data_IF_812762141837
#
_entry.id   IF_812762141837
#
_cell.length_a   1.000
_cell.length_b   1.000
_cell.length_c   1.000
_cell.angle_alpha   90.00
_cell.angle_beta   90.00
_cell.angle_gamma   90.00
#
_symmetry.space_group_name_H-M   'P 1'
#
loop_
_entity.id
_entity.type
_entity.pdbx_description
1 polymer ?
#
# COMPACT_ATOMS: atom_id res chain seq x y z
N UNK A 1 16.08 -0.16 -1.29
CA UNK A 1 15.16 -0.58 -2.45
C UNK A 1 16.44 0.26 -3.56
N UNK A 2 16.91 1.33 -3.20
CA UNK A 2 17.17 2.71 -4.77
C UNK A 2 18.31 1.83 -4.75
N UNK A 3 19.30 0.60 -4.06
CA UNK A 3 20.91 0.16 -4.81
C UNK A 3 20.08 -0.82 -5.83
N UNK A 4 18.58 -1.41 -5.68
CA UNK A 4 18.45 -2.40 -6.50
C UNK A 4 17.87 -1.69 -7.66
N UNK A 5 17.29 -0.59 -7.58
CA UNK A 5 16.66 0.14 -8.70
C UNK A 5 16.72 1.56 -8.53
N UNK A 6 17.30 2.09 -9.12
CA UNK A 6 17.14 4.02 -9.42
C UNK A 6 16.00 4.13 -9.22
N UNK A 7 14.78 4.56 -7.88
CA UNK A 7 13.51 6.08 -7.89
C UNK A 7 13.67 6.48 -6.97
N UNK A 8 12.34 7.67 -8.21
CA UNK A 8 12.43 8.60 -6.90
C UNK A 8 11.47 8.35 -5.52
N UNK A 9 11.65 8.40 -4.47
CA UNK A 9 10.82 8.17 -3.50
C UNK A 9 10.37 9.55 -2.59
N UNK A 10 8.98 9.60 -2.31
CA UNK A 10 8.51 10.75 -1.46
C UNK A 10 8.00 10.42 -0.26
N UNK A 11 7.94 11.26 0.36
CA UNK A 11 7.78 10.91 1.94
C UNK A 11 7.01 11.91 2.76
N UNK A 12 5.76 11.93 2.69
CA UNK A 12 4.96 13.05 3.95
C UNK A 12 4.78 12.24 5.10
N UNK A 13 5.09 13.16 5.95
CA UNK A 13 4.41 13.32 7.26
C UNK A 13 3.56 14.08 8.25
N UNK A 14 2.06 13.65 8.24
CA UNK A 14 0.97 13.89 9.61
C UNK A 14 0.82 13.75 10.80
N UNK A 15 0.02 13.00 11.20
CA UNK A 15 -0.18 12.29 12.21
C UNK A 15 0.08 10.71 11.18
N UNK A 16 0.00 10.43 10.35
CA UNK A 16 0.66 9.20 9.71
C UNK A 16 1.81 9.47 9.20
N UNK A 17 2.24 8.39 8.23
CA UNK A 17 3.13 8.21 7.69
C UNK A 17 2.83 7.77 6.00
N UNK A 18 3.13 8.71 4.98
CA UNK A 18 2.68 8.23 3.68
C UNK A 18 4.08 8.19 2.90
N UNK A 19 4.07 7.35 2.08
CA UNK A 19 4.90 7.41 1.27
C UNK A 19 5.19 6.97 -0.57
N UNK A 20 5.47 7.46 -1.11
CA UNK A 20 5.15 7.06 -2.64
C UNK A 20 6.75 7.04 -3.59
N UNK A 21 6.59 5.80 -4.47
CA UNK A 21 7.56 5.56 -5.43
C UNK A 21 7.42 5.31 -6.31
N UNK A 22 8.65 6.47 -7.32
CA UNK A 22 8.01 6.39 -8.67
C UNK A 22 9.44 5.56 -9.09
N UNK A 23 9.06 4.45 -10.08
CA UNK A 23 9.75 3.47 -10.43
C UNK A 23 9.63 4.14 -12.13
N UNK A 24 10.64 3.50 -13.32
CA UNK A 24 10.12 2.98 -14.39
C UNK A 24 11.86 3.45 -15.15
N UNK A 25 11.20 3.32 -17.07
CA UNK A 25 12.76 3.24 -17.76
C UNK A 25 13.11 5.17 -17.87
N UNK A 26 12.45 6.03 -17.58
CA UNK A 26 12.45 7.27 -17.57
C UNK A 26 13.43 7.44 -16.42
N UNK A 27 13.61 6.99 -15.23
CA UNK A 27 14.99 7.14 -14.18
C UNK A 27 16.02 6.03 -14.07
N UNK A 28 16.11 5.39 -15.61
CA UNK A 28 17.20 4.33 -16.29
C UNK A 28 17.96 5.00 -16.84
N UNK A 29 19.00 5.10 -17.19
CA UNK A 29 20.20 5.61 -18.07
C UNK A 29 20.45 4.60 -18.93
N UNK A 30 20.82 3.00 -18.50
CA UNK A 30 21.67 2.14 -19.17
C UNK A 30 20.99 0.76 -18.98
N UNK A 31 19.74 0.85 -17.93
CA UNK A 31 19.26 -0.38 -17.69
C UNK A 31 18.29 -0.50 -18.40
N UNK A 32 17.38 -1.32 -18.05
CA UNK A 32 16.00 -2.04 -19.03
C UNK A 32 15.14 -2.35 -17.83
N UNK A 33 14.11 -1.13 -17.81
CA UNK A 33 13.11 -1.67 -16.76
C UNK A 33 12.01 -2.45 -17.26
N UNK A 34 11.28 -3.52 -16.08
CA UNK A 34 10.88 -4.82 -16.49
C UNK A 34 9.92 -5.10 -15.92
N UNK A 35 8.93 -5.62 -15.82
CA UNK A 35 7.64 -6.14 -14.92
C UNK A 35 8.25 -6.34 -13.47
N UNK A 36 9.07 -7.26 -13.75
CA UNK A 36 9.69 -7.84 -12.45
C UNK A 36 10.75 -7.19 -11.68
N UNK A 37 11.10 -6.36 -12.19
CA UNK A 37 11.03 -4.99 -11.60
C UNK A 37 10.42 -4.20 -10.25
N UNK A 38 9.07 -4.39 -11.02
CA UNK A 38 8.19 -3.79 -10.35
C UNK A 38 7.19 -5.05 -9.30
N UNK A 39 7.74 -6.16 -9.78
CA UNK A 39 6.87 -7.30 -9.06
C UNK A 39 7.94 -7.13 -7.17
N UNK A 40 9.43 -7.17 -7.84
CA UNK A 40 10.12 -7.29 -6.72
C UNK A 40 10.30 -6.03 -5.57
N UNK A 41 9.45 -4.82 -6.10
CA UNK A 41 8.97 -4.00 -5.23
C UNK A 41 8.51 -3.89 -4.20
N UNK A 42 7.14 -4.22 -5.03
CA UNK A 42 5.82 -4.45 -4.28
C UNK A 42 6.10 -5.41 -3.25
N UNK A 43 6.42 -6.47 -3.81
CA UNK A 43 7.30 -7.63 -2.57
C UNK A 43 7.90 -7.21 -1.38
N UNK A 44 8.84 -5.78 -1.55
CA UNK A 44 9.85 -5.89 -0.94
C UNK A 44 8.76 -4.55 -0.15
N UNK A 45 7.73 -3.47 -0.36
CA UNK A 45 6.64 -2.92 0.83
C UNK A 45 6.20 -3.59 1.50
N UNK A 46 5.64 -4.54 1.02
CA UNK A 46 4.89 -5.96 2.06
C UNK A 46 5.61 -6.11 2.62
N UNK A 47 7.13 -7.22 2.42
CA UNK A 47 8.05 -7.23 3.66
C UNK A 47 8.38 -5.88 4.62
N UNK A 48 8.56 -4.81 4.10
CA UNK A 48 9.05 -3.75 4.99
C UNK A 48 7.38 -3.56 6.38
N UNK A 49 6.28 -3.36 5.42
CA UNK A 49 5.30 -3.10 6.31
C UNK A 49 5.51 -4.45 7.30
N UNK A 50 5.22 -5.25 6.96
CA UNK A 50 5.52 -6.57 8.18
C UNK A 50 6.70 -6.52 8.98
N UNK A 51 7.94 -6.00 8.55
CA UNK A 51 8.95 -5.52 9.50
C UNK A 51 8.69 -4.20 10.42
N UNK A 52 8.20 -3.24 9.89
CA UNK A 52 7.18 -2.29 11.20
C UNK A 52 6.06 -2.89 11.80
N UNK A 53 5.49 -3.63 11.26
CA UNK A 53 4.69 -3.86 12.28
C UNK A 53 5.18 -4.84 13.59
N UNK A 54 6.28 -5.98 13.26
CA UNK A 54 7.24 -6.33 14.14
C UNK A 54 7.78 -5.53 14.87
N UNK A 55 8.63 -4.57 14.45
CA UNK A 55 9.52 -3.52 15.25
C UNK A 55 8.24 -2.68 16.00
N UNK A 56 7.23 -1.83 15.71
CA UNK A 56 5.96 -1.32 16.28
C UNK A 56 5.87 -2.54 17.64
N UNK A 57 5.40 -3.40 17.31
CA UNK A 57 5.27 -4.79 19.01
C UNK A 57 6.37 -4.67 19.27
N UNK A 58 7.33 -4.31 18.83
CA UNK A 58 8.70 -4.39 20.12
C UNK A 58 9.00 -2.89 20.87
N UNK A 59 8.55 -1.72 20.23
CA UNK A 59 8.83 -0.89 20.20
C UNK A 59 7.57 -0.44 21.59
N UNK A 60 6.34 -0.73 21.25
CA UNK A 60 5.15 -0.25 21.98
C UNK A 60 5.21 -0.45 23.56
N UNK A 61 6.06 -1.58 24.11
CA UNK A 61 6.12 -1.45 25.88
C UNK A 61 6.88 -0.46 26.40
N UNK A 62 7.84 -0.06 25.36
CA UNK A 62 9.08 1.14 25.58
C UNK A 62 8.22 2.67 25.54
N UNK A 63 7.51 2.79 24.94
CA UNK A 63 7.23 4.39 24.37
C UNK A 63 6.34 4.81 25.81
N UNK A 64 6.22 5.87 26.33
CA UNK A 64 5.86 6.46 27.37
C UNK A 64 4.29 6.22 27.28
N UNK A 65 3.89 7.06 25.81
CA UNK A 65 2.01 6.53 25.31
C UNK A 65 2.44 5.19 23.97
N UNK A 66 1.46 4.02 24.86
CA UNK A 66 1.95 2.87 23.39
C UNK A 66 0.87 3.70 22.58
N UNK A 67 2.05 3.15 21.11
CA UNK A 67 1.22 4.13 20.00
C UNK A 67 0.98 2.47 19.29
N UNK A 68 -0.31 2.20 18.59
CA UNK A 68 -0.31 1.12 17.52
C UNK A 68 -0.15 1.85 15.80
N UNK A 69 0.10 0.70 15.05
CA UNK A 69 0.27 1.32 13.72
C UNK A 69 -0.78 0.31 13.00
N UNK A 70 -1.26 0.64 11.84
CA UNK A 70 -1.99 0.28 11.06
C UNK A 70 -1.65 0.25 9.41
N UNK A 71 -1.59 -0.73 8.68
CA UNK A 71 -0.89 -0.55 7.79
C UNK A 71 -1.71 -0.62 6.45
N UNK A 72 -1.68 -0.26 5.28
CA UNK A 72 -2.55 0.00 4.31
C UNK A 72 -2.06 0.15 2.94
N UNK A 73 -2.50 -0.49 1.81
CA UNK A 73 -1.57 0.07 0.37
C UNK A 73 -2.96 -0.11 -0.35
N UNK A 74 -3.41 1.08 -1.04
CA UNK A 74 -4.01 0.91 -1.83
C UNK A 74 -3.25 0.81 -3.66
N UNK A 75 -3.83 -0.69 -4.02
CA UNK A 75 -3.60 -0.81 -5.19
C UNK A 75 -4.11 -0.76 -6.14
N UNK A 76 -3.59 0.43 -7.51
CA UNK A 76 -4.36 1.07 -8.17
C UNK A 76 -3.73 0.86 -9.62
N UNK A 77 -3.80 -0.20 -10.50
CA UNK A 77 -3.24 -1.03 -11.76
C UNK A 77 -3.47 -0.48 -12.85
N UNK A 78 -4.48 1.33 -13.21
CA UNK A 78 -5.02 1.67 -14.20
C UNK A 78 -3.57 2.51 -14.58
N UNK A 79 -2.76 3.59 -15.26
CA UNK A 79 -2.26 4.19 -15.46
C UNK A 79 -2.68 5.40 -15.29
N UNK A 80 -1.44 6.31 -14.55
CA UNK A 80 -1.80 7.49 -14.23
C UNK A 80 -1.17 8.40 -14.63
N UNK A 81 -1.75 10.28 -15.41
CA UNK A 81 -0.96 11.10 -15.53
C UNK A 81 -0.22 11.71 -14.13
N UNK A 82 0.80 11.81 -14.35
CA UNK A 82 1.49 12.92 -13.22
C UNK A 82 2.25 13.50 -13.79
N UNK A 83 2.41 15.13 -12.89
CA UNK A 83 3.01 16.08 -13.64
C UNK A 83 4.49 15.67 -12.54
N UNK A 84 5.60 16.56 -12.61
CA UNK A 84 6.57 16.77 -11.50
C UNK A 84 6.55 17.98 -11.60
N UNK A 85 5.65 19.06 -10.21
CA UNK A 85 5.88 20.48 -9.98
C UNK A 85 7.51 20.62 -9.75
N UNK A 86 7.97 21.65 -10.12
CA UNK A 86 9.42 21.67 -9.81
C UNK A 86 9.82 22.49 -8.57
N UNK A 87 8.83 23.67 -8.34
CA UNK A 87 8.41 24.77 -7.33
C UNK A 87 8.32 24.02 -5.92
N UNK A 88 7.51 22.40 -6.07
CA UNK A 88 7.27 22.17 -4.89
C UNK A 88 7.95 20.61 -4.69
N UNK A 89 8.77 20.35 -5.84
CA UNK A 89 9.67 19.06 -5.89
C UNK A 89 9.04 17.67 -5.64
N UNK A 90 7.54 17.98 -6.07
CA UNK A 90 6.36 16.74 -5.34
C UNK A 90 5.91 16.09 -6.95
N UNK A 91 5.54 14.68 -7.32
CA UNK A 91 4.45 14.43 -8.07
C UNK A 91 2.97 15.02 -7.72
N UNK A 92 2.21 15.54 -9.04
CA UNK A 92 1.08 15.80 -8.35
C UNK A 92 0.22 14.50 -10.03
N UNK A 93 -1.33 14.48 -9.55
CA UNK A 93 -1.87 13.45 -10.25
C UNK A 93 -2.75 14.63 -11.46
N UNK A 94 -2.10 14.86 -12.70
CA UNK A 94 -3.04 15.38 -13.48
C UNK A 94 -4.28 15.09 -14.32
N UNK A 95 -5.42 15.71 -15.01
CA UNK A 95 -6.48 15.38 -15.61
C UNK A 95 -7.59 15.16 -15.14
N UNK A 96 -8.53 15.39 -15.32
CA UNK A 96 -9.92 14.89 -15.04
C UNK A 96 -10.23 13.56 -14.67
N UNK A 97 -9.49 12.65 -15.66
CA UNK A 97 -9.76 11.24 -15.44
C UNK A 97 -9.33 10.62 -14.40
N UNK A 98 -8.25 11.34 -13.41
CA UNK A 98 -7.34 10.52 -12.00
C UNK A 98 -8.44 11.10 -11.25
N UNK A 99 -9.39 11.76 -10.82
CA UNK A 99 -10.41 12.21 -9.93
C UNK A 99 -11.06 11.04 -9.08
N UNK A 100 -11.17 10.02 -10.08
CA UNK A 100 -11.59 8.76 -9.18
C UNK A 100 -10.37 8.47 -7.94
N UNK A 101 -8.94 8.88 -8.56
CA UNK A 101 -8.14 8.06 -7.60
C UNK A 101 -8.06 8.92 -6.46
N UNK A 102 -7.95 9.93 -6.58
CA UNK A 102 -7.54 10.90 -5.35
C UNK A 102 -8.69 10.58 -4.53
N UNK A 103 -9.66 10.99 -5.11
CA UNK A 103 -11.18 10.49 -4.21
C UNK A 103 -11.13 9.14 -3.18
N UNK A 104 -10.65 8.09 -4.03
CA UNK A 104 -10.50 6.64 -3.58
C UNK A 104 -9.30 7.04 -2.06
N UNK A 105 -7.97 7.95 -2.96
CA UNK A 105 -7.33 8.04 -1.48
C UNK A 105 -7.65 8.56 -0.12
N UNK A 106 -8.22 9.37 -0.46
CA UNK A 106 -8.80 10.36 0.39
C UNK A 106 -9.99 9.69 1.43
N UNK A 107 -10.15 8.48 1.17
CA UNK A 107 -11.25 8.15 1.68
C UNK A 107 -10.82 6.54 2.46
N UNK A 108 -9.93 5.83 1.35
CA UNK A 108 -10.41 4.37 2.18
C UNK A 108 -9.00 4.60 3.42
N UNK A 109 -8.19 4.89 3.95
CA UNK A 109 -8.24 4.98 5.39
C UNK A 109 -9.38 5.17 6.29
N UNK A 110 -10.51 5.54 6.11
CA UNK A 110 -11.59 5.64 6.60
C UNK A 110 -12.34 4.48 6.07
N UNK A 111 -12.53 3.48 5.17
CA UNK A 111 -13.01 2.77 4.65
C UNK A 111 -13.68 1.61 5.82
N UNK A 112 -14.84 1.06 5.61
CA UNK A 112 -15.21 0.05 6.85
C UNK A 112 -15.50 -1.35 5.55
N UNK A 113 -15.44 -2.57 6.68
CA UNK A 113 -16.11 -3.81 5.89
C UNK A 113 -17.44 -3.55 5.69
N UNK A 114 -17.89 -3.89 4.37
CA UNK A 114 -19.09 -3.78 3.90
C UNK A 114 -19.97 -4.81 4.91
N UNK A 115 -21.23 -4.05 5.37
CA UNK A 115 -22.33 -5.07 6.47
C UNK A 115 -22.27 -4.68 7.48
N UNK A 116 -20.74 -4.32 7.91
CA UNK A 116 -20.31 -3.86 9.49
C UNK A 116 -20.40 -2.22 9.62
N UNK A 117 -19.64 -2.23 10.96
CA UNK A 117 -18.98 -1.00 11.23
C UNK A 117 -17.67 -1.14 11.64
N UNK A 118 -16.88 -2.15 11.11
CA UNK A 118 -15.72 -2.26 11.36
C UNK A 118 -14.46 -1.95 10.72
N UNK A 119 -13.66 -1.00 11.15
CA UNK A 119 -12.85 -0.83 10.54
C UNK A 119 -11.92 -1.72 9.36
N UNK A 120 -11.51 -1.29 8.12
CA UNK A 120 -10.29 -2.18 7.67
C UNK A 120 -9.45 -2.17 7.92
N UNK A 121 -8.59 -1.13 8.09
CA UNK A 121 -6.89 -1.01 9.09
C UNK A 121 -7.04 -1.59 10.29
N UNK A 122 -6.38 -2.26 11.06
CA UNK A 122 -6.16 -2.66 12.24
C UNK A 122 -4.88 -2.32 12.69
N UNK A 123 -4.30 -2.65 14.12
CA UNK A 123 -2.94 -2.89 14.05
C UNK A 123 -2.59 -4.35 14.30
N UNK A 124 -1.55 -4.30 14.02
CA UNK A 124 -1.17 -5.56 13.45
C UNK A 124 -1.31 -6.24 12.15
N UNK A 125 -2.38 -5.64 11.34
CA UNK A 125 -2.53 -6.36 10.33
C UNK A 125 -2.10 -5.48 9.14
N UNK A 126 -2.03 -6.00 7.84
CA UNK A 126 -1.62 -5.26 6.52
C UNK A 126 -3.23 -5.52 5.42
N UNK A 127 -3.64 -4.15 5.22
CA UNK A 127 -4.66 -4.13 4.73
C UNK A 127 -4.31 -3.93 3.40
N UNK A 128 -4.93 -4.41 1.98
CA UNK A 128 -4.03 -4.02 0.44
C UNK A 128 -5.54 -4.21 -0.32
N UNK A 129 -6.00 -3.41 0.05
CA UNK A 129 -7.26 -2.59 -1.21
C UNK A 129 -6.59 -2.32 -2.55
N UNK A 130 -8.04 -3.14 -3.63
CA UNK A 130 -7.63 -3.53 -4.97
C UNK A 130 -8.52 -3.09 -5.93
N UNK A 131 -8.98 -2.68 -6.84
CA UNK A 131 -9.36 -2.07 -8.05
C UNK A 131 -9.97 -3.61 -9.06
N UNK A 132 -8.90 -4.15 -9.23
CA UNK A 132 -8.90 -4.87 -10.39
C UNK A 132 -8.93 -6.84 -9.85
N UNK A 133 -9.79 -7.56 -10.54
CA UNK A 133 -9.02 -8.52 -10.19
C UNK A 133 -7.69 -9.47 -10.50
N UNK A 134 -7.32 -9.07 -11.10
CA UNK A 134 -5.42 -9.05 -11.79
C UNK A 134 -4.86 -8.52 -10.53
N UNK A 135 -5.18 -7.41 -9.86
CA UNK A 135 -4.12 -7.19 -8.71
C UNK A 135 -4.38 -8.02 -7.81
N UNK A 136 -5.56 -8.13 -7.68
CA UNK A 136 -5.86 -9.41 -6.25
C UNK A 136 -5.25 -11.17 -6.32
N UNK A 137 -4.68 -10.78 -8.01
CA UNK A 137 -3.99 -12.54 -7.68
C UNK A 137 -2.62 -12.23 -7.53
N UNK A 138 -2.61 -10.92 -8.48
CA UNK A 138 -0.74 -10.87 -8.14
C UNK A 138 -0.48 -10.36 -6.82
N UNK A 139 -1.71 -9.76 -5.53
CA UNK A 139 -1.27 -9.80 -5.00
C UNK A 139 -1.44 -10.45 -3.27
N UNK A 140 -1.81 -11.84 -4.29
CA UNK A 140 -2.00 -13.19 -3.17
C UNK A 140 -1.02 -14.15 -3.57
N UNK A 141 -0.34 -13.64 -4.90
CA UNK A 141 1.17 -14.68 -4.94
C UNK A 141 2.39 -13.82 -4.04
N UNK A 142 1.87 -12.06 -3.46
CA UNK A 142 3.12 -12.38 -2.64
C UNK A 142 3.13 -12.40 -1.18
N UNK A 143 1.46 -12.64 -0.74
CA UNK A 143 0.65 -13.06 0.37
C UNK A 143 1.26 -14.61 0.43
N UNK A 144 1.36 -15.92 -0.02
CA UNK A 144 1.74 -16.63 -0.11
C UNK A 144 3.33 -17.03 0.63
N UNK A 145 3.83 -15.95 -0.64
CA UNK A 145 5.33 -16.26 -0.44
C UNK A 145 5.53 -15.38 1.13
N UNK A 146 4.94 -14.24 1.74
CA UNK A 146 4.87 -13.99 3.41
C UNK A 146 4.90 -15.17 4.25
N UNK A 147 3.81 -16.05 3.73
CA UNK A 147 3.32 -16.80 4.58
C UNK A 147 4.32 -18.15 4.75
N UNK A 148 4.98 -18.66 3.70
CA UNK A 148 5.86 -19.85 3.55
C UNK A 148 7.05 -18.97 4.10
N UNK A 149 7.11 -17.53 4.36
CA UNK A 149 8.70 -16.99 5.08
C UNK A 149 8.27 -16.89 6.55
N UNK A 150 6.87 -17.22 7.28
CA UNK A 150 6.65 -16.70 8.04
C UNK A 150 6.12 -15.69 8.51
N UNK A 151 5.77 -14.67 7.79
CA UNK A 151 5.67 -13.23 8.05
C UNK A 151 4.87 -13.11 8.66
N UNK A 152 3.53 -13.98 8.23
CA UNK A 152 1.79 -13.66 7.95
C UNK A 152 1.67 -15.09 8.82
N UNK A 153 0.16 -14.93 9.06
CA UNK A 153 -0.55 -15.92 9.65
C UNK A 153 -1.09 -17.00 8.27
N UNK A 154 -2.05 -17.76 8.61
CA UNK A 154 -2.39 -18.75 7.53
C UNK A 154 -3.82 -18.02 6.91
N UNK A 155 -4.05 -17.46 7.77
CA UNK A 155 -5.50 -16.36 7.66
C UNK A 155 -5.59 -15.30 6.60
N UNK A 156 -6.06 -15.60 5.42
CA UNK A 156 -6.01 -14.12 4.31
C UNK A 156 -8.01 -14.13 4.29
N UNK A 157 -8.43 -12.66 4.42
CA UNK A 157 -9.55 -12.10 4.55
C UNK A 157 -9.77 -11.57 2.77
N UNK A 158 -10.37 -11.87 2.17
CA UNK A 158 -11.42 -11.44 1.14
C UNK A 158 -12.47 -10.30 1.48
N UNK A 159 -12.33 -9.19 1.24
CA UNK A 159 -13.04 -8.19 1.79
C UNK A 159 -13.67 -7.41 1.30
N UNK A 160 -15.21 -7.13 1.05
CA UNK A 160 -16.16 -6.31 0.41
C UNK A 160 -16.04 -5.02 1.44
N UNK A 161 -15.71 -3.76 0.89
CA UNK A 161 -15.61 -2.58 1.48
C UNK A 161 -16.90 -1.90 1.26
N UNK A 162 -17.76 -1.34 2.50
CA UNK A 162 -18.97 -0.70 2.35
C UNK A 162 -18.45 0.65 1.85
N UNK A 163 -19.71 1.38 0.64
CA UNK A 163 -19.95 2.31 -0.33
C UNK A 163 -19.73 3.74 0.31
N UNK A 164 -18.60 4.31 -0.35
CA UNK A 164 -18.46 5.74 -0.03
C UNK A 164 -18.84 6.72 -0.61
N UNK A 165 -18.81 7.96 -0.30
CA UNK A 165 -19.28 8.89 -1.48
C UNK A 165 -18.71 8.97 -2.26
N UNK A 166 -18.63 8.35 -3.70
CA UNK A 166 -18.23 9.03 -4.78
C UNK A 166 -17.17 7.46 -5.04
N UNK A 167 -17.35 6.37 -4.30
CA UNK A 167 -16.51 5.56 -4.48
C UNK A 167 -17.44 4.04 -3.95
N UNK A 168 -17.54 3.34 -5.15
CA UNK A 168 -18.44 2.27 -5.20
C UNK A 168 -17.49 0.68 -5.47
N UNK A 169 -17.91 -0.75 -5.17
CA UNK A 169 -17.45 -2.16 -5.25
C UNK A 169 -15.95 -2.40 -5.00
N UNK A 170 -15.17 -1.39 -3.73
CA UNK A 170 -13.90 -1.45 -3.63
C UNK A 170 -13.66 -2.94 -2.86
N UNK A 171 -12.71 -3.83 -2.79
CA UNK A 171 -12.66 -4.67 -2.13
C UNK A 171 -11.52 -4.61 -1.63
N UNK A 172 -10.77 -5.88 -0.88
CA UNK A 172 -9.87 -5.74 0.00
C UNK A 172 -9.38 -7.34 0.18
N UNK A 173 -7.88 -7.09 0.30
CA UNK A 173 -6.67 -8.67 1.24
C UNK A 173 -6.60 -7.78 2.50
N UNK A 174 -7.35 -8.60 3.12
CA UNK A 174 -6.36 -8.17 5.14
C UNK A 174 -5.57 -9.75 5.44
N UNK A 175 -4.76 -9.52 5.94
CA UNK A 175 -3.48 -10.33 6.97
C UNK A 175 -2.98 -9.89 7.88
N UNK A 176 -2.96 -11.09 8.81
CA UNK A 176 -2.29 -10.59 10.32
C UNK A 176 -0.94 -11.36 10.20
N UNK A 177 -0.07 -9.96 10.48
CA UNK A 177 1.33 -10.00 10.61
C UNK A 177 1.39 -10.87 12.18
N UNK A 178 2.35 -11.90 11.93
CA UNK A 178 2.95 -12.72 12.52
C UNK A 178 4.30 -11.99 13.73
N UNK A 179 3.58 -12.19 14.65
CA UNK A 179 4.52 -11.24 15.95
C UNK A 179 5.64 -11.64 16.50
#
# INVERSE_FOLDING_TARGET
AQRMLPHYFEKYKTDGVEYDLYIGQSLLKQERFSKIHLRNIRLWQLLLMCRITRRMAELKPTLSTPLDTAQLVFVYGSPLSIQFRMDEKQFDVDGAYNVRYEIIKKRVDKALIDGTEQRLTLPGRIAIVYTAQKDRLEYLEYLEYLLDQDYITPEIEDLALAEMQGVQGLKALRVTVKI
#
